data_IF_483491080686
#
_entry.id   IF_483491080686
#
_cell.length_a   1.000
_cell.length_b   1.000
_cell.length_c   1.000
_cell.angle_alpha   90.00
_cell.angle_beta   90.00
_cell.angle_gamma   90.00
#
_symmetry.space_group_name_H-M   'P 1'
#
loop_
_entity.id
_entity.type
_entity.pdbx_description
1 polymer ?
#
# COMPACT_ATOMS: atom_id res chain seq x y z
N UNK A 1 18.78 10.86 -20.05
CA UNK A 1 19.44 10.83 -18.74
C UNK A 1 17.96 11.09 -18.15
N UNK A 2 16.86 10.82 -18.20
CA UNK A 2 16.31 11.35 -17.26
C UNK A 2 16.04 10.56 -15.85
N UNK A 3 16.87 11.48 -14.78
CA UNK A 3 16.18 10.69 -13.40
C UNK A 3 15.03 11.00 -13.01
N UNK A 4 14.11 10.14 -13.01
CA UNK A 4 12.67 10.24 -12.57
C UNK A 4 13.04 9.85 -10.89
N UNK A 5 12.95 11.45 -10.37
CA UNK A 5 13.06 12.05 -9.39
C UNK A 5 11.67 11.02 -8.77
N UNK A 6 11.54 10.22 -7.74
CA UNK A 6 10.69 9.73 -7.21
C UNK A 6 9.79 10.71 -6.49
N UNK A 7 8.89 9.99 -6.73
CA UNK A 7 7.63 10.81 -5.37
C UNK A 7 8.21 10.53 -3.87
N UNK A 8 8.67 11.93 -3.53
CA UNK A 8 8.49 11.82 -1.70
C UNK A 8 7.55 11.42 -0.99
N UNK A 9 7.27 10.74 -0.26
CA UNK A 9 5.92 10.74 1.01
C UNK A 9 7.00 10.80 1.98
N UNK A 10 6.19 12.06 2.28
CA UNK A 10 7.38 11.75 3.92
C UNK A 10 6.56 12.24 5.00
N UNK A 11 6.19 12.03 6.36
CA UNK A 11 7.03 11.00 6.76
C UNK A 11 6.30 9.49 6.35
N UNK A 12 7.55 8.69 6.37
CA UNK A 12 7.00 7.26 5.58
C UNK A 12 6.15 6.46 7.13
N UNK A 13 5.26 5.95 7.00
CA UNK A 13 4.34 5.34 8.03
C UNK A 13 5.33 4.39 8.84
N UNK A 14 5.63 3.97 9.65
CA UNK A 14 6.23 3.21 10.63
C UNK A 14 5.29 1.90 10.42
N UNK A 15 6.25 0.65 10.70
CA UNK A 15 5.15 -0.52 10.37
C UNK A 15 3.86 -0.96 11.22
N UNK A 16 3.60 -0.52 12.39
CA UNK A 16 2.83 -0.58 13.47
C UNK A 16 2.13 0.33 12.96
N UNK A 17 2.30 1.79 12.37
CA UNK A 17 1.06 3.12 11.95
C UNK A 17 0.52 2.49 10.42
N UNK A 18 1.26 1.60 9.64
CA UNK A 18 0.70 0.83 8.31
C UNK A 18 -0.44 -0.34 8.68
N UNK A 19 -0.17 -0.91 9.40
CA UNK A 19 -1.00 -2.08 10.02
C UNK A 19 -2.56 -1.35 10.82
N UNK A 20 -2.10 0.07 11.35
CA UNK A 20 -3.61 0.75 11.87
C UNK A 20 -4.28 1.19 10.78
N UNK A 21 -3.26 1.83 9.88
CA UNK A 21 -3.88 2.52 8.48
C UNK A 21 -4.33 1.59 7.91
N UNK A 22 -4.10 0.65 6.98
CA UNK A 22 -4.72 -0.51 6.41
C UNK A 22 -5.99 -1.21 7.16
N UNK A 23 -5.86 -1.08 8.15
CA UNK A 23 -7.31 -1.45 8.95
C UNK A 23 -8.51 -0.36 8.98
N UNK A 24 -8.21 0.84 9.33
CA UNK A 24 -8.96 1.97 9.20
C UNK A 24 -9.65 2.53 7.52
N UNK A 25 -8.27 2.19 6.58
CA UNK A 25 -9.30 2.02 5.45
C UNK A 25 -10.07 0.77 4.89
N UNK A 26 -9.87 0.08 5.29
CA UNK A 26 -10.76 -1.43 5.09
C UNK A 26 -12.07 -0.95 5.82
N UNK A 27 -12.32 -0.38 6.79
CA UNK A 27 -13.51 -0.14 7.80
C UNK A 27 -14.32 1.33 6.68
N UNK A 28 -13.14 1.93 6.12
CA UNK A 28 -13.70 3.20 5.66
C UNK A 28 -14.35 2.74 4.30
N UNK A 29 -13.81 1.73 3.66
CA UNK A 29 -14.32 1.03 2.37
C UNK A 29 -15.66 0.32 2.05
N UNK A 30 -15.57 -0.46 3.59
CA UNK A 30 -16.91 -1.21 3.81
C UNK A 30 -18.27 0.03 3.88
N UNK A 31 -17.61 0.89 4.80
CA UNK A 31 -19.10 2.08 5.20
C UNK A 31 -19.38 2.72 4.15
N UNK A 32 -18.36 2.63 2.99
CA UNK A 32 -18.67 3.78 1.59
C UNK A 32 -19.17 4.76 1.81
N UNK A 33 -18.48 5.48 3.59
CA UNK A 33 -18.69 6.69 3.79
C UNK A 33 -17.44 8.01 3.65
N UNK A 34 -17.45 8.88 3.99
CA UNK A 34 -15.62 9.90 4.30
C UNK A 34 -15.53 9.55 6.18
N UNK A 35 -16.69 8.88 6.89
CA UNK A 35 -16.64 8.95 7.96
C UNK A 35 -17.04 7.21 8.18
N UNK A 36 -15.88 6.79 9.49
CA UNK A 36 -16.30 5.45 10.11
C UNK A 36 -16.42 6.09 11.20
N UNK A 37 -17.34 4.93 11.78
CA UNK A 37 -17.37 4.26 13.28
C UNK A 37 -17.39 3.25 14.19
N UNK A 38 -16.74 3.18 14.73
CA UNK A 38 -16.19 2.21 15.79
C UNK A 38 -16.71 1.98 17.21
N UNK A 39 -17.07 0.99 17.57
CA UNK A 39 -18.39 1.01 18.80
C UNK A 39 -16.74 0.62 20.05
N UNK A 40 -16.12 1.44 20.79
CA UNK A 40 -15.29 0.89 21.80
C UNK A 40 -15.73 -0.81 22.34
N UNK A 41 -16.94 -0.80 22.57
CA UNK A 41 -17.68 -1.97 23.62
C UNK A 41 -16.67 -3.20 22.34
N UNK A 42 -16.56 -3.38 20.93
CA UNK A 42 -15.91 -4.25 20.48
C UNK A 42 -14.32 -4.54 20.84
N UNK A 43 -13.86 -3.69 21.54
CA UNK A 43 -12.04 -4.11 22.24
C UNK A 43 -12.43 -4.62 23.59
N UNK A 44 -13.72 -5.04 23.91
CA UNK A 44 -13.53 -5.77 25.12
C UNK A 44 -12.47 -5.46 26.41
N UNK A 45 -13.17 -4.03 27.43
CA UNK A 45 -12.65 -3.85 28.35
C UNK A 45 -10.80 -4.10 28.38
N UNK A 46 -9.64 -4.19 26.97
CA UNK A 46 -8.50 -3.90 26.81
C UNK A 46 -8.28 -2.56 26.98
N UNK A 47 -8.52 -1.33 28.16
CA UNK A 47 -7.90 -0.08 28.69
C UNK A 47 -6.95 0.37 27.22
N UNK A 48 -5.78 -0.34 27.62
CA UNK A 48 -4.79 -0.36 26.77
C UNK A 48 -4.84 -0.28 25.46
N UNK A 49 -5.67 -1.18 24.84
CA UNK A 49 -5.84 -1.31 23.87
C UNK A 49 -6.53 -0.28 23.10
N UNK A 50 -7.26 0.51 23.64
CA UNK A 50 -8.15 1.86 23.78
C UNK A 50 -7.44 3.05 23.70
N UNK A 51 -6.59 2.99 24.96
CA UNK A 51 -5.72 3.86 24.94
C UNK A 51 -4.48 4.37 23.27
N UNK A 52 -4.16 2.82 23.14
CA UNK A 52 -3.15 2.86 21.85
C UNK A 52 -3.69 3.61 20.71
N UNK A 53 -5.09 2.67 20.83
CA UNK A 53 -5.84 3.29 19.50
C UNK A 53 -6.08 4.80 19.53
N UNK A 54 -6.45 5.55 20.24
CA UNK A 54 -6.68 6.96 20.48
C UNK A 54 -5.16 7.44 20.45
N UNK A 55 -3.79 6.72 20.84
CA UNK A 55 -2.80 7.82 20.50
C UNK A 55 -2.97 7.77 19.42
N UNK A 56 -3.01 6.66 18.27
CA UNK A 56 -2.74 6.72 16.92
C UNK A 56 -3.35 7.26 15.90
N UNK A 57 -4.72 7.45 16.67
CA UNK A 57 -5.95 8.28 15.70
C UNK A 57 -5.46 9.50 15.90
N UNK A 58 -4.79 10.25 17.17
CA UNK A 58 -4.42 11.50 17.36
C UNK A 58 -3.05 11.63 16.53
N UNK A 59 -1.73 10.71 16.62
CA UNK A 59 -0.93 10.68 15.75
C UNK A 59 -1.29 10.96 14.30
N UNK A 60 -2.48 10.05 13.47
CA UNK A 60 -2.72 10.65 12.22
C UNK A 60 -3.53 11.93 11.67
N UNK A 61 -4.04 12.16 13.15
CA UNK A 61 -4.83 13.66 12.81
C UNK A 61 -3.97 14.72 13.39
N UNK A 62 -2.54 14.86 13.74
CA UNK A 62 -1.74 15.81 13.41
C UNK A 62 -0.46 15.74 12.54
N UNK A 63 0.08 14.46 12.32
CA UNK A 63 0.84 14.22 10.94
C UNK A 63 0.85 14.39 9.67
N UNK A 64 1.20 15.13 9.19
CA UNK A 64 1.22 15.84 7.70
C UNK A 64 2.09 14.75 7.19
N UNK A 65 1.02 14.15 5.86
CA UNK A 65 1.96 13.77 4.97
C UNK A 65 2.04 14.74 3.74
N UNK A 66 3.20 14.83 3.10
CA UNK A 66 3.94 15.52 2.36
C UNK A 66 4.17 14.79 1.04
N UNK A 67 2.94 14.67 0.27
CA UNK A 67 3.68 13.93 -0.92
C UNK A 67 4.09 15.04 -1.95
N UNK A 68 5.19 14.99 -2.89
CA UNK A 68 6.03 15.43 -4.19
C UNK A 68 5.61 15.14 -5.30
N UNK A 69 5.29 15.55 -5.89
CA UNK A 69 5.38 14.98 -7.62
C UNK A 69 5.83 16.27 -8.76
N UNK A 70 6.70 15.32 -9.58
CA UNK A 70 7.68 15.91 -10.23
C UNK A 70 6.97 15.56 -11.65
N UNK A 71 5.73 16.08 -12.04
CA UNK A 71 5.32 15.73 -13.74
C UNK A 71 5.05 16.71 -14.25
N UNK A 72 4.57 17.49 -15.18
CA UNK A 72 4.90 18.45 -15.62
C UNK A 72 5.30 20.20 -15.24
N UNK A 73 4.64 19.98 -13.93
CA UNK A 73 5.41 20.89 -13.12
C UNK A 73 5.97 20.32 -11.30
N UNK A 74 6.18 21.15 -10.47
CA UNK A 74 6.28 20.36 -8.93
C UNK A 74 5.56 20.72 -8.71
N UNK A 75 4.36 19.95 -7.91
CA UNK A 75 2.95 19.79 -7.19
C UNK A 75 3.32 19.17 -5.85
N UNK A 76 3.38 19.82 -4.59
CA UNK A 76 3.79 19.37 -3.15
C UNK A 76 1.95 19.33 -2.68
N UNK A 77 1.52 18.33 -1.92
CA UNK A 77 0.15 17.72 -1.34
C UNK A 77 0.53 18.20 0.02
N UNK A 78 -0.22 18.49 0.55
CA UNK A 78 -0.21 18.61 2.31
C UNK A 78 -1.15 18.23 3.03
N UNK A 79 -1.41 16.94 3.20
CA UNK A 79 -2.41 16.43 4.06
C UNK A 79 -2.56 15.63 5.21
N UNK A 80 -3.37 15.42 6.17
CA UNK A 80 -3.55 14.24 7.50
C UNK A 80 -4.29 13.31 7.26
N UNK A 81 -3.84 12.39 7.63
CA UNK A 81 -4.26 11.00 7.24
C UNK A 81 -6.39 11.31 7.78
N UNK A 82 -6.38 11.04 9.33
CA UNK A 82 -7.13 11.45 9.52
C UNK A 82 -7.49 13.21 10.03
N UNK A 83 -8.96 14.19 9.31
CA UNK A 83 -9.27 15.30 9.18
C UNK A 83 -9.34 15.19 10.61
N UNK A 84 -10.28 14.64 11.37
CA UNK A 84 -11.05 14.91 12.96
C UNK A 84 -11.25 14.13 13.30
N UNK A 85 -11.49 13.32 14.34
CA UNK A 85 -12.31 12.39 15.30
C UNK A 85 -13.01 13.25 16.42
N UNK A 86 -13.77 12.20 17.02
CA UNK A 86 -14.79 12.78 18.43
C UNK A 86 -15.43 11.17 18.50
N UNK A 87 -15.25 11.52 19.88
CA UNK A 87 -16.03 10.55 21.03
C UNK A 87 -17.15 10.90 21.22
N UNK A 88 -18.20 9.85 21.11
CA UNK A 88 -19.85 10.30 21.41
C UNK A 88 -19.91 8.74 22.43
N UNK A 89 -20.25 9.27 23.38
CA UNK A 89 -20.71 7.85 24.50
C UNK A 89 -19.35 6.40 24.43
N UNK A 90 -19.50 5.52 24.11
CA UNK A 90 -18.76 4.33 23.36
C UNK A 90 -18.99 4.26 22.48
N UNK A 91 -18.41 5.50 21.37
CA UNK A 91 -18.44 5.47 19.80
C UNK A 91 -17.22 6.23 19.59
N UNK A 92 -15.95 6.42 18.64
CA UNK A 92 -15.30 6.55 18.00
C UNK A 92 -15.59 6.98 16.53
N UNK A 93 -15.92 8.37 16.45
CA UNK A 93 -16.03 8.87 15.04
C UNK A 93 -15.10 9.69 14.60
N UNK A 94 -14.13 8.93 13.25
CA UNK A 94 -13.19 8.98 12.50
C UNK A 94 -13.84 9.79 10.96
N UNK A 95 -12.89 10.71 10.46
CA UNK A 95 -13.54 11.47 9.53
C UNK A 95 -11.98 12.08 9.10
N UNK A 96 -11.98 10.71 7.44
CA UNK A 96 -10.70 10.97 6.88
C UNK A 96 -10.50 12.31 6.22
N UNK A 97 -9.32 12.71 5.97
CA UNK A 97 -9.33 13.70 4.51
C UNK A 97 -9.68 13.05 3.16
N UNK A 98 -9.73 14.22 2.64
CA UNK A 98 -9.99 14.16 1.09
C UNK A 98 -9.24 13.45 0.30
N UNK A 99 -7.65 13.34 0.74
CA UNK A 99 -6.67 12.88 -0.72
C UNK A 99 -6.92 11.26 -0.37
N UNK A 100 -7.14 11.02 1.09
CA UNK A 100 -7.09 9.75 1.92
C UNK A 100 -8.81 8.82 1.05
N UNK A 101 -9.91 9.58 1.38
CA UNK A 101 -10.89 9.20 0.87
C UNK A 101 -11.05 9.22 -0.55
N UNK A 102 -10.76 10.08 -1.16
CA UNK A 102 -10.47 9.50 -2.61
C UNK A 102 -9.76 8.55 -3.51
N UNK A 103 -8.55 7.83 -2.80
CA UNK A 103 -7.50 6.92 -3.10
C UNK A 103 -9.12 5.92 -2.95
N UNK A 104 -10.22 5.34 -2.46
CA UNK A 104 -10.62 4.57 -2.65
C UNK A 104 -12.43 4.89 -3.19
N UNK A 105 -12.76 6.08 -2.99
CA UNK A 105 -13.79 6.45 -3.91
C UNK A 105 -14.25 6.53 -5.62
N UNK A 106 -12.81 7.70 -5.63
CA UNK A 106 -12.61 7.83 -7.20
C UNK A 106 -11.52 7.47 -8.51
N UNK A 107 -11.70 6.88 -9.06
CA UNK A 107 -11.23 6.39 -10.25
C UNK A 107 -9.79 6.78 -10.85
N UNK A 108 -9.68 7.94 -10.35
CA UNK A 108 -8.28 8.71 -10.70
C UNK A 108 -7.57 9.55 -9.60
N UNK A 109 -7.50 8.55 -8.50
CA UNK A 109 -6.47 8.61 -7.61
C UNK A 109 -4.95 9.21 -7.75
N UNK A 110 -4.54 10.18 -7.63
CA UNK A 110 -2.87 10.64 -7.40
C UNK A 110 -2.37 9.04 -7.15
N UNK A 111 -2.01 9.05 -8.02
CA UNK A 111 -1.14 7.09 -8.31
C UNK A 111 0.22 7.03 -6.99
N UNK A 112 0.25 8.42 -6.52
CA UNK A 112 1.23 8.49 -5.44
C UNK A 112 0.72 8.12 -4.12
N UNK A 113 -0.29 7.99 -3.82
CA UNK A 113 -1.31 8.36 -2.16
C UNK A 113 -0.72 6.42 -1.88
N UNK A 114 -0.83 5.57 -3.39
CA UNK A 114 -0.57 4.08 -2.81
C UNK A 114 0.54 3.45 -2.16
N UNK A 115 1.35 4.43 -2.16
CA UNK A 115 2.84 4.52 -1.49
C UNK A 115 2.71 4.05 -0.07
N UNK A 116 1.34 4.98 0.51
CA UNK A 116 1.33 4.38 1.99
C UNK A 116 0.61 3.08 1.83
N UNK A 117 0.48 2.81 1.28
CA UNK A 117 0.00 1.19 1.47
C UNK A 117 0.80 -0.57 1.07
N UNK A 118 1.92 0.48 0.38
CA UNK A 118 2.97 -0.56 0.56
C UNK A 118 4.04 -0.68 1.59
N UNK A 119 4.30 -1.95 1.70
CA UNK A 119 5.52 -2.52 2.71
C UNK A 119 6.50 -2.54 2.35
N UNK A 120 6.76 -3.17 1.28
CA UNK A 120 7.72 -2.76 0.23
C UNK A 120 8.30 -1.77 -0.07
N UNK A 121 9.34 -1.06 0.34
CA UNK A 121 9.90 -0.12 -0.47
C UNK A 121 10.01 0.34 -2.02
N UNK A 122 10.36 -1.13 -2.44
CA UNK A 122 10.09 -0.90 -4.05
C UNK A 122 8.71 -1.13 -4.74
N UNK A 123 8.40 -1.52 -4.02
CA UNK A 123 6.94 -1.87 -4.52
C UNK A 123 6.18 -1.02 -5.55
N UNK A 124 6.27 0.70 -5.06
CA UNK A 124 6.13 1.59 -5.95
C UNK A 124 6.55 2.18 -7.19
N UNK A 125 7.90 1.18 -7.11
CA UNK A 125 9.12 1.26 -8.40
C UNK A 125 8.43 0.25 -9.18
N UNK A 126 8.01 -0.84 -8.80
CA UNK A 126 7.72 -1.71 -9.75
C UNK A 126 6.14 -1.75 -10.49
N UNK A 127 5.30 -0.98 -9.40
CA UNK A 127 3.65 -0.53 -10.17
C UNK A 127 4.12 0.74 -10.79
N UNK A 128 5.52 1.49 -11.13
CA UNK A 128 5.25 2.41 -11.79
C UNK A 128 6.07 1.64 -13.78
N UNK A 129 7.00 0.95 -13.10
CA UNK A 129 6.92 0.12 -14.70
C UNK A 129 5.46 -0.71 -14.77
N UNK A 130 4.99 -1.39 -14.53
CA UNK A 130 3.64 -1.98 -14.53
C UNK A 130 2.62 -0.98 -15.06
N UNK A 131 2.32 0.09 -14.88
CA UNK A 131 1.75 1.20 -14.82
C UNK A 131 1.63 2.03 -15.64
N UNK A 132 3.03 1.97 -16.73
CA UNK A 132 3.79 2.62 -17.45
C UNK A 132 3.46 1.44 -18.83
N UNK A 133 3.29 -0.03 -18.72
CA UNK A 133 3.07 -0.70 -19.28
C UNK A 133 1.66 -1.19 -19.82
N UNK A 134 1.53 -1.72 -21.29
CA UNK A 134 -0.04 -1.73 -22.10
C UNK A 134 0.05 -2.73 -21.48
N UNK A 135 0.17 -4.01 -21.82
CA UNK A 135 -0.76 -5.14 -21.32
C UNK A 135 -0.03 -6.58 -20.75
N UNK A 136 1.63 -6.41 -21.51
CA UNK A 136 2.31 -7.65 -21.43
C UNK A 136 3.72 -7.21 -21.58
N UNK A 137 4.70 -7.23 -20.81
CA UNK A 137 5.71 -6.58 -20.70
C UNK A 137 7.51 -7.68 -20.21
N UNK A 138 8.18 -8.50 -21.07
CA UNK A 138 9.03 -9.04 -21.05
C UNK A 138 10.19 -8.59 -21.06
N UNK A 139 10.91 -8.43 -19.66
CA UNK A 139 12.05 -8.04 -19.10
C UNK A 139 12.99 -8.92 -18.47
N UNK A 140 14.58 -8.84 -18.61
CA UNK A 140 15.22 -9.81 -18.03
C UNK A 140 15.21 -9.32 -16.52
N UNK A 141 15.66 -9.94 -15.41
CA UNK A 141 15.92 -9.73 -14.01
C UNK A 141 17.11 -8.20 -14.40
N UNK A 142 18.03 -8.39 -14.81
CA UNK A 142 18.68 -7.35 -14.68
C UNK A 142 18.44 -5.67 -15.21
N UNK A 143 17.58 -6.02 -16.28
CA UNK A 143 17.00 -4.71 -16.89
C UNK A 143 15.37 -4.29 -15.66
N UNK A 144 14.85 -5.66 -15.12
CA UNK A 144 13.81 -4.76 -13.88
C UNK A 144 14.43 -4.51 -12.64
N UNK A 145 15.74 -5.22 -12.01
CA UNK A 145 16.52 -4.63 -11.03
C UNK A 145 16.68 -3.06 -11.27
N UNK A 146 17.59 -2.79 -12.73
CA UNK A 146 18.04 -1.70 -13.00
C UNK A 146 16.16 -0.66 -12.77
N UNK A 147 15.45 -1.02 -13.10
CA UNK A 147 14.03 0.17 -13.60
C UNK A 147 13.56 0.24 -12.23
N UNK A 148 14.48 -0.56 -10.81
CA UNK A 148 14.16 -0.14 -9.91
C UNK A 148 15.11 0.01 -9.03
N UNK A 149 15.81 0.35 -9.24
CA UNK A 149 17.74 1.16 -8.51
C UNK A 149 17.86 -0.08 -7.74
N UNK A 150 18.44 -1.36 -8.45
CA UNK A 150 18.74 -2.79 -7.71
C UNK A 150 19.67 -3.32 -8.39
N UNK A 151 20.20 -2.26 -9.28
CA UNK A 151 21.42 -3.62 -10.23
C UNK A 151 22.46 -4.34 -9.46
N UNK A 152 23.28 -4.09 -8.51
CA UNK A 152 23.71 -4.63 -7.04
C UNK A 152 23.64 -5.78 -6.49
N UNK A 153 22.16 -5.67 -6.54
CA UNK A 153 21.44 -6.40 -5.37
C UNK A 153 20.69 -8.03 -6.00
N UNK A 154 20.53 -8.71 -4.63
CA UNK A 154 20.01 -10.01 -5.69
C UNK A 154 20.30 -10.74 -6.61
N UNK A 155 21.54 -11.38 -6.85
CA UNK A 155 22.08 -12.13 -7.81
C UNK A 155 20.99 -13.01 -8.31
N UNK A 156 20.42 -13.58 -7.37
CA UNK A 156 19.63 -14.89 -7.13
C UNK A 156 18.26 -14.40 -7.82
N UNK A 157 18.15 -14.69 -8.93
CA UNK A 157 16.50 -14.73 -9.01
C UNK A 157 15.80 -15.34 -7.80
N UNK A 158 16.17 -16.36 -7.30
CA UNK A 158 14.82 -17.02 -6.02
C UNK A 158 15.36 -16.03 -5.40
N UNK A 159 16.01 -15.23 -4.81
CA UNK A 159 15.99 -14.16 -3.36
C UNK A 159 15.57 -12.51 -3.63
N UNK A 160 15.68 -12.76 -5.45
CA UNK A 160 15.12 -11.11 -5.84
C UNK A 160 13.25 -11.85 -5.56
N UNK A 161 13.15 -12.71 -6.30
CA UNK A 161 11.55 -13.37 -6.60
C UNK A 161 10.74 -13.50 -5.26
N UNK A 162 11.75 -13.88 -4.05
CA UNK A 162 11.02 -14.25 -2.60
C UNK A 162 11.15 -13.11 -2.00
N UNK A 163 12.07 -11.93 -2.10
CA UNK A 163 12.27 -10.23 -1.34
C UNK A 163 11.61 -9.65 -1.78
N UNK A 164 11.48 -9.70 -2.93
CA UNK A 164 10.67 -7.92 -4.00
C UNK A 164 9.32 -8.58 -4.35
N UNK A 165 9.96 -9.43 -5.47
CA UNK A 165 8.63 -9.17 -6.88
C UNK A 165 7.88 -9.97 -5.78
N UNK A 166 7.40 -10.89 -5.40
CA UNK A 166 6.11 -11.96 -4.66
C UNK A 166 5.29 -10.91 -4.12
N UNK A 167 5.99 -10.09 -2.79
CA UNK A 167 5.06 -9.46 -2.15
C UNK A 167 5.10 -7.88 -2.60
N UNK A 168 5.64 -7.21 -3.78
CA UNK A 168 5.22 -6.31 -4.46
C UNK A 168 4.46 -6.59 -5.37
N UNK A 169 4.32 -8.03 -6.03
CA UNK A 169 2.84 -7.99 -7.23
C UNK A 169 1.85 -8.32 -6.13
N UNK A 170 1.83 -8.59 -4.92
CA UNK A 170 0.71 -8.76 -4.39
C UNK A 170 0.18 -7.48 -3.28
N UNK A 171 1.11 -6.76 -3.03
CA UNK A 171 0.76 -5.66 -2.68
C UNK A 171 0.20 -4.94 -4.12
N UNK A 172 0.31 -4.74 -5.13
CA UNK A 172 -0.17 -4.18 -6.10
C UNK A 172 -1.05 -4.42 -6.18
N UNK A 173 -1.67 -5.62 -6.10
CA UNK A 173 -3.05 -6.59 -6.71
C UNK A 173 -4.05 -6.43 -5.79
N UNK A 174 -3.35 -5.91 -4.31
CA UNK A 174 -4.17 -5.87 -3.24
C UNK A 174 -4.67 -4.50 -3.38
N UNK A 175 -3.79 -3.64 -3.58
CA UNK A 175 -3.64 -1.93 -3.23
C UNK A 175 -4.26 -1.01 -4.38
N UNK A 176 -4.23 -1.47 -5.39
CA UNK A 176 -4.12 -0.88 -7.20
C UNK A 176 -5.15 -1.36 -8.02
N UNK A 177 -5.59 -0.28 -8.74
CA UNK A 177 -6.55 -1.08 -10.22
C UNK A 177 -5.52 -2.00 -10.79
N UNK A 178 -4.35 -2.24 -10.54
CA UNK A 178 -3.88 -3.40 -11.40
C UNK A 178 -4.00 -4.80 -11.08
N UNK A 179 -3.85 -5.62 -12.08
CA UNK A 179 -3.60 -7.04 -11.75
C UNK A 179 -2.52 -7.27 -12.89
N UNK A 180 -1.60 -8.33 -11.91
CA UNK A 180 -0.30 -8.08 -12.74
C UNK A 180 0.14 -9.61 -12.22
N UNK A 181 0.22 -10.51 -13.18
CA UNK A 181 0.88 -12.07 -13.15
C UNK A 181 2.25 -12.06 -13.91
N UNK A 182 3.09 -12.97 -13.65
CA UNK A 182 3.88 -13.03 -14.06
C UNK A 182 4.45 -14.63 -14.38
N UNK A 183 5.19 -14.96 -15.39
CA UNK A 183 5.83 -16.13 -16.27
C UNK A 183 7.53 -16.29 -16.09
N UNK A 184 8.10 -17.05 -15.76
CA UNK A 184 9.60 -17.64 -16.18
C UNK A 184 9.88 -17.82 -17.90
N UNK A 185 9.99 -17.32 -18.40
CA UNK A 185 10.12 -17.27 -19.77
C UNK A 185 11.94 -17.98 -19.79
N UNK A 186 12.04 -19.12 -20.22
CA UNK A 186 13.33 -19.46 -20.83
C UNK A 186 13.58 -19.39 -21.52
N UNK A 187 14.84 -19.09 -22.28
CA UNK A 187 15.55 -19.12 -23.74
C UNK A 187 15.40 -20.04 -24.20
N UNK A 188 15.28 -20.92 -25.44
CA UNK A 188 15.41 -21.91 -25.94
C UNK A 188 17.17 -21.80 -26.88
N UNK A 189 17.32 -20.29 -27.06
CA UNK A 189 18.83 -20.23 -27.64
C UNK A 189 20.11 -20.47 -26.42
N UNK A 190 20.85 -20.82 -26.67
CA UNK A 190 21.38 -20.85 -25.51
C UNK A 190 22.50 -19.84 -25.52
N UNK A 191 22.95 -19.27 -23.79
CA UNK A 191 23.27 -18.15 -23.63
C UNK A 191 22.70 -17.22 -23.60
N UNK A 192 21.36 -16.94 -23.58
CA UNK A 192 20.38 -16.16 -23.77
C UNK A 192 19.99 -15.82 -22.60
N UNK A 193 19.52 -14.69 -21.23
CA UNK A 193 19.27 -14.87 -19.89
C UNK A 193 18.05 -15.01 -20.27
N UNK A 194 17.53 -15.82 -18.99
CA UNK A 194 15.83 -16.09 -18.58
C UNK A 194 15.07 -14.15 -18.57
N UNK A 195 14.23 -14.74 -18.82
CA UNK A 195 13.27 -13.16 -19.03
C UNK A 195 12.03 -13.78 -18.20
N UNK A 196 11.41 -12.52 -17.54
CA UNK A 196 10.08 -12.48 -16.61
C UNK A 196 8.89 -12.08 -18.02
N UNK A 197 7.95 -12.63 -18.37
CA UNK A 197 6.63 -12.26 -18.66
C UNK A 197 5.70 -12.21 -17.49
N UNK A 198 5.35 -10.53 -17.96
CA UNK A 198 4.45 -10.17 -17.00
C UNK A 198 2.90 -9.60 -17.95
N UNK A 199 2.05 -10.36 -17.54
CA UNK A 199 0.84 -9.51 -17.80
C UNK A 199 -0.19 -8.66 -17.34
N UNK A 200 -0.24 -7.63 -17.75
CA UNK A 200 -1.28 -6.47 -16.64
C UNK A 200 -1.80 -6.35 -17.11
N UNK A 201 -3.15 -6.15 -16.39
CA UNK A 201 -4.64 -5.78 -16.65
C UNK A 201 -4.98 -4.60 -15.76
N UNK A 202 -5.98 -3.72 -16.04
CA UNK A 202 -6.72 -2.43 -15.39
C UNK A 202 -7.73 -3.22 -15.18
N UNK A 203 -8.00 -3.29 -13.92
CA UNK A 203 -9.30 -3.65 -13.11
C UNK A 203 -10.49 -2.33 -13.28
N UNK A 204 -11.32 -2.56 -13.96
CA UNK A 204 -12.54 -1.41 -14.10
C UNK A 204 -13.02 -1.08 -12.91
N UNK A 205 -12.51 -1.84 -11.73
CA UNK A 205 -12.91 -2.03 -10.55
C UNK A 205 -12.09 -2.46 -9.55
N UNK A 206 -12.27 -1.93 -8.35
CA UNK A 206 -11.54 -2.78 -6.97
C UNK A 206 -12.63 -4.31 -7.00
N UNK A 207 -12.23 -5.50 -7.39
CA UNK A 207 -12.82 -6.64 -7.48
C UNK A 207 -12.90 -6.97 -5.86
N UNK A 208 -13.77 -7.79 -5.63
CA UNK A 208 -14.40 -8.11 -4.38
C UNK A 208 -13.64 -9.60 -3.99
N UNK A 209 -12.32 -9.95 -4.52
CA UNK A 209 -11.34 -10.56 -3.90
C UNK A 209 -10.55 -9.81 -3.16
N UNK A 210 -10.49 -8.56 -3.11
CA UNK A 210 -10.10 -7.38 -1.96
C UNK A 210 -10.74 -7.82 -0.58
N UNK A 211 -12.24 -8.31 -0.42
CA UNK A 211 -12.89 -8.60 0.52
C UNK A 211 -12.40 -9.50 1.95
N UNK A 212 -12.24 -10.45 1.22
CA UNK A 212 -11.62 -11.77 1.70
C UNK A 212 -10.53 -12.03 2.35
N UNK A 213 -9.53 -11.39 1.59
CA UNK A 213 -8.58 -11.33 2.73
C UNK A 213 -8.41 -10.71 3.94
N UNK A 214 -9.37 -9.79 4.44
CA UNK A 214 -9.11 -8.79 5.25
C UNK A 214 -10.21 -9.22 6.59
N UNK A 215 -10.96 -10.48 6.16
CA UNK A 215 -11.60 -11.32 7.43
C UNK A 215 -11.00 -11.61 8.23
N UNK A 216 -9.83 -12.29 7.99
CA UNK A 216 -8.54 -12.78 9.18
C UNK A 216 -7.98 -12.11 9.52
N UNK A 217 -8.16 -10.75 9.36
CA UNK A 217 -7.38 -9.40 9.82
C UNK A 217 -7.83 -8.92 11.21
N UNK A 218 -8.96 -8.78 11.89
CA UNK A 218 -9.26 -8.63 13.34
C UNK A 218 -9.16 -9.38 14.46
N UNK A 219 -8.74 -10.86 13.92
CA UNK A 219 -8.19 -11.36 14.79
C UNK A 219 -6.82 -11.23 14.65
N UNK A 220 -6.12 -11.64 13.41
CA UNK A 220 -4.62 -11.39 13.58
C UNK A 220 -3.70 -10.27 13.53
N UNK A 221 -4.67 -8.89 13.98
CA UNK A 221 -4.65 -7.80 14.25
C UNK A 221 -4.10 -8.22 16.48
N UNK A 222 -5.56 -8.52 16.43
CA UNK A 222 -5.15 -9.08 17.84
C UNK A 222 -4.33 -9.65 18.50
N UNK A 223 -3.76 -10.77 17.41
CA UNK A 223 -2.75 -11.99 17.41
C UNK A 223 -1.41 -10.96 17.64
N UNK A 224 -1.12 -9.99 16.15
CA UNK A 224 0.21 -9.21 16.02
C UNK A 224 0.41 -7.90 16.74
N UNK A 225 -0.68 -7.93 17.88
CA UNK A 225 -0.88 -6.34 18.94
C UNK A 225 -0.38 -7.41 19.79
N UNK A 226 -0.97 -8.35 20.58
CA UNK A 226 -0.19 -9.26 21.51
C UNK A 226 1.46 -9.53 21.37
N UNK A 227 1.66 -10.19 20.02
CA UNK A 227 3.13 -10.09 20.04
C UNK A 227 4.19 -8.65 19.83
N UNK A 228 3.15 -7.66 20.28
CA UNK A 228 4.60 -6.62 19.84
C UNK A 228 4.48 -5.81 21.09
N UNK A 229 4.03 -6.44 21.79
CA UNK A 229 3.65 -5.72 23.58
C UNK A 229 3.41 -6.73 24.64
N UNK A 230 4.40 -7.62 23.82
CA UNK A 230 4.67 -8.52 25.32
C UNK A 230 3.48 -9.59 26.45
N UNK A 231 2.26 -9.67 25.75
CA UNK A 231 1.05 -10.26 26.33
C UNK A 231 1.21 -11.27 26.15
#
# INVERSE_FOLDING_TARGET
>A
MITTNLPEVEPELNKNEKIIFEYLLNELEISNSKSLKLSLNSFKNDLDMIQNLFERIFEFSTKKIVVKDKGTGTRTLCFNIIDSYSIIDNNLLIVFSEPIYELFTNKQTDFHIYSLLFQNKYTLRLFKVFNKSSSTLTISLDELKKSIDLEDCYNRLYDFEKKILKNSIEEINSYTNLSVKYQKKYSKVKDEPMKLLFTITKKSERGPEYHDNFKKSYNELIEKFKTIYDF
#
